data_IF_415313235429
#
_entry.id   IF_415313235429
#
_cell.length_a   1.000
_cell.length_b   1.000
_cell.length_c   1.000
_cell.angle_alpha   90.00
_cell.angle_beta   90.00
_cell.angle_gamma   90.00
#
_symmetry.space_group_name_H-M   'P 1'
#
loop_
_entity.id
_entity.type
_entity.pdbx_description
1 polymer ?
#
# COMPACT_ATOMS: atom_id res chain seq x y z
N UNK A 1 -13.40 -16.79 -12.69
CA UNK A 1 -12.22 -15.68 -12.50
C UNK A 1 -12.61 -14.05 -13.05
N UNK A 2 -12.84 -13.10 -12.97
CA UNK A 2 -12.23 -11.82 -13.48
C UNK A 2 -11.49 -11.92 -13.85
N UNK A 3 -10.80 -10.82 -15.09
CA UNK A 3 -9.32 -10.15 -15.05
C UNK A 3 -8.45 -9.35 -14.19
N UNK A 4 -9.62 -8.24 -12.97
CA UNK A 4 -8.94 -8.14 -11.55
C UNK A 4 -8.27 -9.59 -10.80
N UNK A 5 -9.17 -10.63 -10.46
CA UNK A 5 -9.02 -11.13 -9.59
C UNK A 5 -7.71 -12.12 -10.22
N UNK A 6 -7.88 -12.65 -11.86
CA UNK A 6 -6.48 -13.30 -11.89
C UNK A 6 -5.48 -12.73 -12.06
N UNK A 7 -5.14 -10.77 -12.04
CA UNK A 7 -4.31 -9.80 -12.10
C UNK A 7 -3.51 -10.42 -11.00
N UNK A 8 -4.49 -9.89 -9.64
CA UNK A 8 -4.24 -10.24 -8.05
C UNK A 8 -3.73 -11.55 -7.88
N UNK A 9 -4.22 -12.05 -8.39
CA UNK A 9 -3.38 -13.46 -8.09
C UNK A 9 -1.99 -14.01 -8.27
N UNK A 10 -1.88 -13.42 -9.78
CA UNK A 10 -0.41 -13.29 -10.19
C UNK A 10 0.45 -12.39 -9.37
N UNK A 11 -0.12 -11.41 -9.19
CA UNK A 11 0.85 -10.06 -8.68
C UNK A 11 1.21 -10.85 -7.31
N UNK A 12 0.36 -11.59 -6.58
CA UNK A 12 1.19 -12.18 -5.24
C UNK A 12 1.77 -13.99 -5.02
N UNK A 13 1.87 -14.00 -6.70
CA UNK A 13 2.56 -15.24 -6.74
C UNK A 13 3.39 -14.87 -7.31
N UNK A 14 3.84 -13.98 -7.07
CA UNK A 14 5.55 -13.15 -8.09
C UNK A 14 4.76 -13.51 -9.44
N UNK A 15 4.28 -13.61 -10.37
CA UNK A 15 4.36 -13.98 -11.68
C UNK A 15 4.43 -12.85 -12.62
N UNK A 16 4.79 -12.47 -13.48
CA UNK A 16 4.39 -11.57 -14.83
C UNK A 16 2.92 -11.42 -14.61
N UNK A 17 2.71 -10.47 -14.12
CA UNK A 17 1.00 -9.98 -14.63
C UNK A 17 0.59 -8.14 -15.63
N UNK A 18 -0.39 -8.25 -16.29
CA UNK A 18 -0.72 -6.79 -16.38
C UNK A 18 -1.43 -6.03 -15.73
N UNK A 19 -0.79 -5.06 -15.25
CA UNK A 19 -2.16 -4.40 -14.78
C UNK A 19 -2.89 -3.69 -15.15
N UNK A 20 -4.30 -4.06 -14.34
CA UNK A 20 -5.79 -3.65 -14.63
C UNK A 20 -6.29 -2.41 -13.47
N UNK A 21 -7.08 -1.87 -13.70
CA UNK A 21 -7.72 -0.86 -12.81
C UNK A 21 -8.70 -1.77 -11.58
N UNK A 22 -8.11 -1.84 -10.31
CA UNK A 22 -8.34 -2.74 -9.54
C UNK A 22 -9.54 -1.79 -9.03
N UNK A 23 -9.62 -0.73 -9.07
CA UNK A 23 -10.29 0.13 -7.45
C UNK A 23 -10.73 1.51 -8.91
N UNK A 24 -11.71 0.87 -9.71
CA UNK A 24 -12.56 2.31 -10.47
C UNK A 24 -13.05 2.48 -9.58
N UNK A 25 -13.89 2.44 -8.66
CA UNK A 25 -14.56 3.05 -8.13
C UNK A 25 -13.69 4.22 -7.08
N UNK A 26 -12.39 4.32 -7.24
CA UNK A 26 -11.70 4.93 -5.88
C UNK A 26 -11.90 4.76 -4.79
N UNK A 27 -12.14 4.13 -4.37
CA UNK A 27 -12.32 3.97 -2.46
C UNK A 27 -10.96 3.61 -2.21
N UNK A 28 -9.96 3.07 -2.52
CA UNK A 28 -8.60 3.29 -1.86
C UNK A 28 -8.08 4.21 -2.05
N UNK A 29 -8.25 4.94 -2.95
CA UNK A 29 -7.18 5.98 -3.32
C UNK A 29 -8.07 7.67 -2.62
N UNK A 30 -9.25 7.08 -2.20
CA UNK A 30 -10.54 8.40 -1.46
C UNK A 30 -9.45 8.09 -0.32
N UNK A 31 -9.39 6.96 0.27
CA UNK A 31 -8.97 6.92 2.28
C UNK A 31 -7.23 7.55 2.13
N UNK A 32 -6.89 7.15 1.19
CA UNK A 32 -5.32 7.82 1.13
C UNK A 32 -5.76 9.50 1.21
N UNK A 33 -6.17 9.75 0.73
CA UNK A 33 -6.29 11.45 -0.03
C UNK A 33 -6.95 12.00 1.47
N UNK A 34 -8.09 11.58 1.70
CA UNK A 34 -8.91 11.58 3.06
C UNK A 34 -7.93 11.64 3.77
N UNK A 35 -7.02 10.54 4.26
CA UNK A 35 -6.00 10.47 5.42
C UNK A 35 -4.67 11.84 5.21
N UNK A 36 -4.28 12.18 3.95
CA UNK A 36 -3.31 13.41 3.16
C UNK A 36 -3.86 14.58 3.60
N UNK A 37 -5.41 14.96 3.53
CA UNK A 37 -6.29 15.96 3.88
C UNK A 37 -6.38 16.28 5.28
N UNK A 38 -6.67 15.52 5.85
CA UNK A 38 -7.17 15.27 7.61
C UNK A 38 -6.40 16.64 8.12
N UNK A 39 -7.45 17.26 8.90
CA UNK A 39 -7.01 18.48 9.90
C UNK A 39 -5.65 18.00 10.98
N UNK A 40 -5.13 19.01 11.59
CA UNK A 40 -4.49 18.84 13.00
C UNK A 40 -5.46 18.52 13.93
N UNK A 41 -6.36 18.46 14.29
CA UNK A 41 -7.36 18.29 15.20
C UNK A 41 -7.82 16.54 14.92
N UNK A 42 -7.58 16.10 13.95
CA UNK A 42 -7.66 14.68 13.74
C UNK A 42 -6.41 13.73 13.70
N UNK A 43 -5.47 14.68 14.17
CA UNK A 43 -4.00 13.84 13.83
C UNK A 43 -4.14 12.51 14.73
N UNK A 44 -4.30 12.50 15.99
CA UNK A 44 -4.63 11.08 16.92
C UNK A 44 -5.33 10.07 16.03
N UNK A 45 -6.50 9.91 15.49
CA UNK A 45 -7.26 9.19 15.33
C UNK A 45 -7.24 8.79 13.36
N UNK A 46 -7.09 9.78 12.90
CA UNK A 46 -6.79 9.90 11.20
C UNK A 46 -6.09 8.70 10.67
N UNK A 47 -5.16 8.18 11.44
CA UNK A 47 -4.49 7.16 11.10
C UNK A 47 -5.34 5.39 11.17
N UNK A 48 -5.94 5.43 12.25
CA UNK A 48 -6.74 4.21 12.02
C UNK A 48 -8.50 4.25 11.55
N UNK A 49 -8.86 5.62 11.81
CA UNK A 49 -10.12 6.29 10.50
C UNK A 49 -10.10 6.04 9.21
N UNK A 50 -8.90 6.62 9.13
CA UNK A 50 -8.64 6.19 7.20
C UNK A 50 -7.70 5.37 6.81
N UNK A 51 -6.45 4.94 7.04
CA UNK A 51 -5.72 3.96 7.01
C UNK A 51 -6.06 2.66 7.54
N UNK A 52 -6.46 2.24 8.51
CA UNK A 52 -7.19 1.11 9.29
C UNK A 52 -8.40 0.72 8.73
N UNK A 53 -8.94 1.42 7.88
CA UNK A 53 -10.16 0.66 6.87
C UNK A 53 -9.43 0.12 5.78
N UNK A 54 -7.95 0.80 5.26
CA UNK A 54 -7.67 0.36 4.02
C UNK A 54 -6.99 -0.73 4.27
N UNK A 55 -6.00 -0.65 5.04
CA UNK A 55 -5.26 -1.99 5.25
C UNK A 55 -5.66 -3.30 5.81
N UNK A 56 -4.94 -4.41 5.39
CA UNK A 56 -5.42 -6.14 5.26
C UNK A 56 -5.70 -5.78 6.86
N UNK A 57 -4.84 -5.46 7.63
CA UNK A 57 -3.93 -5.46 9.13
C UNK A 57 -3.55 -4.38 9.77
N UNK A 58 -4.48 -3.82 10.44
CA UNK A 58 -3.58 -2.43 11.45
C UNK A 58 -3.90 -3.22 12.95
N UNK A 59 -2.77 -3.33 13.66
CA UNK A 59 -2.60 -3.27 15.30
C UNK A 59 -2.71 -2.26 15.94
N UNK A 60 -2.76 -2.07 17.18
CA UNK A 60 -3.55 -1.00 18.25
C UNK A 60 -2.36 0.27 17.67
N UNK A 61 -2.75 1.01 18.44
CA UNK A 61 -1.92 2.53 18.37
C UNK A 61 -0.86 2.24 17.73
N UNK A 62 -1.64 2.39 16.03
CA UNK A 62 -0.57 2.97 15.27
C UNK A 62 -0.92 4.31 14.58
N UNK A 63 0.75 4.94 14.40
CA UNK A 63 0.33 6.08 14.34
C UNK A 63 1.29 6.36 12.53
N UNK A 64 0.60 6.88 11.46
CA UNK A 64 1.41 7.13 10.62
C UNK A 64 1.40 8.60 10.57
N UNK A 65 2.43 9.47 9.83
CA UNK A 65 2.51 11.32 9.53
C UNK A 65 2.44 11.44 8.02
N UNK A 66 1.62 12.29 8.10
CA UNK A 66 0.90 12.24 6.43
C UNK A 66 2.53 13.02 5.62
N UNK A 67 2.52 12.78 4.50
CA UNK A 67 2.03 12.20 3.41
C UNK A 67 2.48 10.50 3.31
N UNK A 68 1.62 10.01 2.89
CA UNK A 68 1.50 8.69 2.94
C UNK A 68 0.83 8.32 1.38
N UNK A 69 1.63 7.24 0.84
CA UNK A 69 1.27 6.76 -0.62
C UNK A 69 1.44 5.53 -0.30
N UNK A 70 0.37 4.56 -1.19
CA UNK A 70 0.20 3.18 -1.31
C UNK A 70 0.02 3.01 -2.64
N UNK A 71 0.14 1.81 -3.36
CA UNK A 71 -0.72 1.27 -4.47
C UNK A 71 -2.40 0.88 -4.72
N UNK A 72 -2.77 0.28 -3.11
CA UNK A 72 -3.14 -1.15 -2.76
C UNK A 72 -3.83 -0.87 -1.14
N UNK A 73 -2.89 -0.57 -0.32
CA UNK A 73 -3.26 -0.53 1.02
C UNK A 73 -3.81 -1.67 1.87
N UNK A 74 -4.46 -2.72 0.80
CA UNK A 74 -5.07 -4.39 1.08
C UNK A 74 -4.54 -5.41 1.11
N UNK A 75 -2.39 -5.09 0.98
CA UNK A 75 -1.69 -5.81 1.14
C UNK A 75 -0.86 -5.37 2.25
N UNK A 76 -1.26 -4.37 3.18
CA UNK A 76 -0.10 -3.83 4.18
C UNK A 76 -0.66 -4.47 5.52
N UNK A 77 0.36 -4.70 5.92
CA UNK A 77 -0.28 -5.44 7.35
C UNK A 77 0.97 -5.25 8.73
N UNK A 78 0.43 -4.03 9.23
CA UNK A 78 1.24 -3.64 10.70
C UNK A 78 0.82 -3.99 11.77
N UNK A 79 1.60 -4.39 12.60
CA UNK A 79 1.27 -5.13 14.20
C UNK A 79 1.28 -3.80 15.06
N UNK A 80 0.93 -4.07 16.23
CA UNK A 80 0.77 -2.99 17.47
C UNK A 80 2.13 -2.03 17.57
N UNK A 81 1.64 -0.70 18.03
CA UNK A 81 2.27 0.35 17.86
C UNK A 81 3.56 0.66 16.60
N UNK A 82 2.52 0.93 15.79
CA UNK A 82 3.29 0.88 14.22
C UNK A 82 3.66 2.49 14.60
N UNK A 83 5.02 2.57 14.25
CA UNK A 83 5.63 4.33 13.77
C UNK A 83 5.87 4.52 12.44
N UNK A 84 5.36 5.26 11.82
CA UNK A 84 6.02 6.20 10.15
C UNK A 84 5.99 7.34 10.25
N UNK A 85 6.75 8.19 10.28
CA UNK A 85 7.16 9.44 9.64
C UNK A 85 6.87 9.94 8.38
N UNK A 86 7.01 11.17 8.44
CA UNK A 86 6.24 11.49 6.54
C UNK A 86 7.19 10.96 5.72
N UNK A 87 6.23 10.96 4.31
CA UNK A 87 6.56 10.88 3.49
C UNK A 87 6.78 9.14 3.00
N UNK A 88 6.13 8.11 3.83
CA UNK A 88 5.91 6.84 3.51
C UNK A 88 5.42 6.74 2.88
N UNK A 89 6.36 5.72 1.43
CA UNK A 89 5.07 5.08 0.08
C UNK A 89 5.54 3.69 0.48
N UNK A 90 4.21 2.86 -0.09
CA UNK A 90 4.22 1.44 -0.20
C UNK A 90 3.67 1.31 -1.21
N UNK A 91 4.56 0.25 -1.92
CA UNK A 91 4.36 0.11 -3.32
C UNK A 91 3.65 -1.58 -3.13
N UNK A 92 2.50 -1.66 -3.13
CA UNK A 92 2.41 -2.75 -2.01
C UNK A 92 1.76 -4.22 -3.34
N UNK A 93 2.13 -4.40 -4.53
CA UNK A 93 2.17 -5.44 -5.56
C UNK A 93 1.78 -6.88 -4.71
N UNK A 94 2.64 -7.27 -3.64
CA UNK A 94 2.56 -8.17 -2.34
C UNK A 94 2.14 -7.90 -1.34
N UNK A 95 2.21 -8.87 -0.51
CA UNK A 95 1.99 -8.63 1.12
C UNK A 95 3.40 -8.05 1.54
N UNK A 96 2.93 -6.39 2.18
CA UNK A 96 3.84 -6.14 2.74
C UNK A 96 3.58 -6.33 5.05
N UNK A 97 4.72 -7.15 5.36
CA UNK A 97 4.23 -7.26 6.75
C UNK A 97 5.08 -6.81 7.48
N UNK A 98 4.78 -6.07 8.28
CA UNK A 98 5.32 -5.05 9.19
C UNK A 98 5.62 -5.82 10.66
N UNK A 99 6.06 -6.38 11.76
CA UNK A 99 5.62 -6.61 13.12
C UNK A 99 5.28 -5.59 13.93
N UNK A 100 5.32 -5.64 15.33
CA UNK A 100 5.22 -4.75 16.41
C UNK A 100 6.24 -4.01 16.42
N UNK A 101 5.73 -2.65 17.31
CA UNK A 101 6.55 -1.81 17.36
C UNK A 101 7.72 -1.27 16.57
N UNK A 102 7.76 -1.46 15.24
CA UNK A 102 8.31 -0.80 14.58
C UNK A 102 8.18 0.77 13.95
N UNK A 103 9.49 1.70 13.74
CA UNK A 103 9.91 2.63 13.57
C UNK A 103 10.38 3.01 12.40
N UNK A 104 9.61 3.91 11.14
CA UNK A 104 10.22 4.02 10.21
C UNK A 104 10.29 5.50 10.43
N UNK A 105 11.71 5.90 9.94
CA UNK A 105 12.04 7.49 9.52
C UNK A 105 11.17 7.82 8.62
N UNK A 106 11.29 9.51 8.20
CA UNK A 106 11.16 9.90 6.97
C UNK A 106 11.35 9.91 6.03
N UNK A 107 10.62 9.33 4.63
CA UNK A 107 10.85 9.27 3.04
C UNK A 107 10.90 8.04 3.11
N UNK A 108 10.94 6.71 3.93
CA UNK A 108 11.27 5.63 3.60
C UNK A 108 10.14 4.80 2.79
N UNK A 109 10.43 4.16 1.87
CA UNK A 109 10.02 3.32 0.44
C UNK A 109 10.54 1.85 0.32
N UNK A 110 8.90 1.35 0.50
CA UNK A 110 8.98 -0.22 0.04
C UNK A 110 8.16 -0.24 -0.82
N UNK A 111 9.28 -1.03 -1.98
CA UNK A 111 8.54 -1.50 -3.46
C UNK A 111 8.58 -2.74 -3.66
N UNK A 112 7.25 -3.05 -3.82
CA UNK A 112 7.27 -4.63 -3.72
C UNK A 112 7.21 -4.81 -5.61
N UNK A 113 6.51 -3.76 -5.99
CA UNK A 113 6.67 -3.44 -7.65
C UNK A 113 7.91 -3.93 -8.67
N UNK A 114 8.30 -4.60 -9.42
CA UNK A 114 9.39 -4.20 -10.44
C UNK A 114 9.18 -4.42 -11.78
N UNK A 115 9.85 -4.50 -12.70
CA UNK A 115 9.57 -4.76 -13.88
C UNK A 115 10.86 -5.65 -14.46
N UNK A 116 10.62 -6.12 -15.49
CA UNK A 116 11.40 -7.49 -15.92
C UNK A 116 12.70 -6.68 -16.04
N UNK A 117 14.18 -7.31 -16.17
CA UNK A 117 15.45 -6.42 -16.40
C UNK A 117 15.48 -6.55 -18.24
N UNK A 118 14.66 -7.88 -18.82
CA UNK A 118 15.01 -8.35 -20.04
C UNK A 118 13.96 -6.72 -21.11
N UNK A 119 14.39 -6.17 -21.69
CA UNK A 119 13.83 -4.79 -22.70
C UNK A 119 12.79 -5.50 -23.40
N UNK A 120 12.86 -6.64 -23.93
CA UNK A 120 12.19 -6.99 -24.83
C UNK A 120 10.29 -7.41 -24.04
N UNK A 121 10.66 -7.93 -23.12
CA UNK A 121 9.59 -8.52 -21.97
C UNK A 121 9.19 -7.39 -21.24
N UNK A 122 9.90 -6.15 -20.39
CA UNK A 122 8.92 -4.98 -20.23
C UNK A 122 8.55 -3.77 -21.04
N UNK A 123 9.06 -4.07 -21.94
CA UNK A 123 8.21 -3.17 -23.54
C UNK A 123 7.13 -3.51 -23.72
N UNK A 124 6.47 -4.80 -23.72
CA UNK A 124 5.04 -5.46 -23.36
C UNK A 124 4.20 -5.19 -22.44
N UNK A 125 4.79 -4.26 -21.16
CA UNK A 125 3.67 -3.65 -19.99
C UNK A 125 3.68 -4.59 -19.31
N UNK A 126 4.44 -5.69 -18.86
CA UNK A 126 4.66 -6.75 -18.18
C UNK A 126 5.15 -6.11 -16.70
N UNK A 127 4.59 -6.68 -15.45
CA UNK A 127 5.58 -6.16 -14.07
C UNK A 127 5.21 -7.48 -13.33
N UNK A 128 6.42 -7.60 -12.34
CA UNK A 128 6.42 -8.07 -11.24
C UNK A 128 5.79 -7.84 -9.84
N UNK A 129 4.76 -8.65 -8.93
CA UNK A 129 4.98 -8.18 -7.80
C UNK A 129 5.92 -9.04 -6.79
#
# INVERSE_FOLDING_TARGET
>A
MDRVEKMLGRMKASKLYRCVDWDPEGKAKDLVDKFNSASRSETMTRTGEYLGKLFAHMGKECYIEPSFYCDYGTNIHVGDYFYANTGLIVLDQCDVIIGDHAFLGPRVNIYCACHPIDAMIRNTGVELG
#
